data_IF_966613394637
#
_entry.id   IF_966613394637
#
_cell.length_a   1.000
_cell.length_b   1.000
_cell.length_c   1.000
_cell.angle_alpha   90.00
_cell.angle_beta   90.00
_cell.angle_gamma   90.00
#
_symmetry.space_group_name_H-M   'P 1'
#
loop_
_entity.id
_entity.type
_entity.pdbx_description
1 polymer ?
#
# COMPACT_ATOMS: atom_id res chain seq x y z
N UNK A 1 -24.29 46.16 -39.00
CA UNK A 1 -22.90 46.49 -39.77
C UNK A 1 -22.99 47.59 -38.81
N UNK A 2 -21.40 47.81 -37.90
CA UNK A 2 -20.06 48.59 -37.79
C UNK A 2 -19.23 48.27 -37.07
N UNK A 3 -17.99 48.44 -37.17
CA UNK A 3 -16.61 48.67 -36.05
C UNK A 3 -16.31 49.52 -35.74
N UNK A 4 -15.80 49.29 -34.91
CA UNK A 4 -14.66 50.71 -34.57
C UNK A 4 -13.56 50.45 -34.38
N UNK A 5 -12.33 50.37 -35.19
CA UNK A 5 -11.24 50.09 -34.23
C UNK A 5 -10.50 51.37 -33.41
N UNK A 6 -9.53 51.36 -32.15
CA UNK A 6 -8.98 52.28 -31.85
C UNK A 6 -7.15 51.64 -31.37
N UNK A 7 -6.89 53.16 -32.08
CA UNK A 7 -5.11 52.48 -32.10
C UNK A 7 -4.25 52.92 -31.00
N UNK A 8 -3.27 52.45 -31.22
CA UNK A 8 -1.80 52.07 -30.42
C UNK A 8 -1.29 53.49 -30.04
N UNK A 9 -0.99 54.17 -28.86
CA UNK A 9 0.17 55.04 -28.73
C UNK A 9 1.25 54.53 -27.81
N UNK A 10 2.74 55.11 -28.01
CA UNK A 10 3.86 54.45 -27.67
C UNK A 10 4.24 55.54 -27.12
N UNK A 11 4.45 55.48 -25.91
CA UNK A 11 6.49 56.36 -25.28
C UNK A 11 7.24 55.51 -24.42
N UNK A 12 8.06 55.49 -24.96
CA UNK A 12 9.84 55.14 -23.99
C UNK A 12 10.13 56.25 -23.09
N UNK A 13 10.95 55.66 -22.34
CA UNK A 13 11.45 55.72 -21.21
C UNK A 13 12.54 54.85 -20.55
N UNK A 14 13.86 54.72 -21.36
CA UNK A 14 15.39 54.02 -20.52
C UNK A 14 15.86 54.80 -19.18
N UNK A 15 15.82 54.29 -18.28
CA UNK A 15 17.57 54.77 -18.04
C UNK A 15 17.48 53.64 -16.87
N UNK A 16 18.99 53.32 -17.43
CA UNK A 16 20.05 51.89 -16.73
C UNK A 16 20.60 52.68 -15.15
N UNK A 17 20.69 51.64 -14.16
CA UNK A 17 21.89 51.77 -13.39
C UNK A 17 22.25 50.97 -12.64
N UNK A 18 22.99 50.02 -12.38
CA UNK A 18 23.38 48.79 -11.56
C UNK A 18 23.88 49.50 -10.13
N UNK A 19 23.11 49.35 -8.98
CA UNK A 19 23.59 48.74 -7.96
C UNK A 19 23.34 47.33 -7.37
N UNK A 20 24.45 46.59 -7.15
CA UNK A 20 24.32 45.28 -6.32
C UNK A 20 23.56 45.14 -5.12
N UNK A 21 23.08 44.13 -4.82
CA UNK A 21 22.57 43.34 -3.69
C UNK A 21 23.10 41.91 -3.84
N UNK A 22 24.06 41.43 -2.87
CA UNK A 22 24.72 40.64 -2.31
C UNK A 22 23.83 39.27 -2.20
N UNK A 23 24.12 38.15 -2.29
CA UNK A 23 22.73 37.27 -1.81
C UNK A 23 22.73 36.44 -0.43
N UNK A 24 21.93 36.91 -0.26
CA UNK A 24 21.14 36.31 1.00
C UNK A 24 21.61 34.93 1.93
N UNK A 25 22.04 35.30 2.66
CA UNK A 25 22.70 34.13 3.54
C UNK A 25 21.84 32.74 4.14
N UNK A 26 22.63 31.41 4.00
CA UNK A 26 22.27 30.05 4.40
C UNK A 26 21.61 30.07 5.77
N UNK A 27 21.14 29.82 6.58
CA UNK A 27 20.80 29.67 8.02
C UNK A 27 19.46 29.14 8.55
N UNK A 28 18.34 28.88 7.73
CA UNK A 28 17.45 28.48 8.42
C UNK A 28 16.36 26.97 8.00
N UNK A 29 16.91 26.22 8.11
CA UNK A 29 16.28 24.87 8.31
C UNK A 29 15.38 23.99 7.49
N UNK A 30 14.64 24.09 6.64
CA UNK A 30 12.92 24.11 5.41
C UNK A 30 13.05 24.84 4.24
N UNK A 31 13.72 24.58 3.57
CA UNK A 31 13.39 24.85 2.24
C UNK A 31 12.03 24.38 1.72
N UNK A 32 11.01 25.26 0.54
CA UNK A 32 10.03 24.55 0.44
C UNK A 32 10.23 23.42 -0.43
N UNK A 33 9.21 21.98 0.20
CA UNK A 33 9.26 21.01 -1.38
C UNK A 33 8.89 21.58 -2.41
N UNK A 34 9.62 21.65 -3.40
CA UNK A 34 9.85 21.87 -4.93
C UNK A 34 8.40 21.14 -5.33
N UNK A 35 7.75 21.68 -6.48
CA UNK A 35 6.73 21.16 -7.34
C UNK A 35 6.96 19.85 -7.93
N UNK A 36 6.20 19.07 -8.32
CA UNK A 36 6.39 17.51 -8.56
C UNK A 36 6.74 17.84 -10.04
N UNK A 37 6.74 18.99 -10.93
CA UNK A 37 7.05 18.96 -12.20
C UNK A 37 8.30 19.03 -12.93
N UNK A 38 9.30 18.50 -14.06
CA UNK A 38 10.00 17.95 -14.39
C UNK A 38 10.78 19.30 -14.61
N UNK A 39 10.44 20.27 -14.79
CA UNK A 39 11.28 21.77 -14.15
C UNK A 39 11.68 21.68 -12.22
N UNK A 40 11.62 21.20 -11.44
CA UNK A 40 11.63 21.44 -10.28
C UNK A 40 12.35 20.67 -9.82
N UNK A 41 13.93 21.48 -9.56
CA UNK A 41 15.54 21.28 -9.13
C UNK A 41 15.07 20.56 -7.96
N UNK A 42 14.86 19.22 -7.36
CA UNK A 42 14.89 18.79 -5.78
C UNK A 42 13.75 18.45 -5.75
N UNK A 43 12.76 18.42 -6.80
CA UNK A 43 11.39 17.57 -6.53
C UNK A 43 11.33 15.94 -7.08
N UNK A 44 10.33 15.13 -6.95
CA UNK A 44 10.06 14.09 -6.77
C UNK A 44 10.68 12.95 -7.46
N UNK A 45 11.58 13.44 -8.93
CA UNK A 45 12.06 13.07 -10.40
C UNK A 45 13.92 12.72 -9.80
N UNK A 46 14.01 12.62 -8.66
CA UNK A 46 16.01 12.60 -7.83
C UNK A 46 16.21 11.58 -7.71
N UNK A 47 17.01 10.72 -8.52
CA UNK A 47 17.52 9.74 -8.66
C UNK A 47 17.67 9.37 -6.96
N UNK A 48 18.05 10.22 -6.16
CA UNK A 48 18.41 9.62 -4.37
C UNK A 48 17.08 9.57 -3.67
N UNK A 49 15.97 9.97 -4.10
CA UNK A 49 14.49 10.04 -3.76
C UNK A 49 13.85 8.30 -4.23
N UNK A 50 14.15 7.64 -3.08
CA UNK A 50 12.95 6.43 -2.97
C UNK A 50 13.59 5.13 -3.67
N UNK A 51 13.61 4.33 -2.55
CA UNK A 51 14.13 3.04 -2.43
C UNK A 51 12.78 2.42 -2.85
N UNK A 52 11.35 2.77 -3.05
CA UNK A 52 10.27 1.64 -2.97
C UNK A 52 10.27 0.97 -3.87
N UNK A 53 10.71 1.17 -5.11
CA UNK A 53 11.18 0.36 -6.06
C UNK A 53 12.06 -0.84 -6.08
N UNK A 54 13.21 -0.25 -5.70
CA UNK A 54 14.06 -1.26 -5.19
C UNK A 54 13.92 -1.99 -4.34
N UNK A 55 13.24 -1.85 -3.07
CA UNK A 55 12.47 -2.31 -2.20
C UNK A 55 11.61 -3.50 -2.90
N UNK A 56 10.13 -3.37 -3.48
CA UNK A 56 9.63 -4.00 -4.60
C UNK A 56 10.47 -5.47 -5.21
N UNK A 57 11.39 -4.81 -5.76
CA UNK A 57 11.92 -5.57 -6.57
C UNK A 57 12.84 -6.51 -5.46
N UNK A 58 13.49 -6.30 -4.14
CA UNK A 58 13.90 -7.48 -3.13
C UNK A 58 13.05 -8.27 -2.69
N UNK A 59 11.90 -7.46 -2.15
CA UNK A 59 11.15 -8.05 -1.75
C UNK A 59 10.41 -9.46 -3.03
N UNK A 60 10.21 -9.32 -4.02
CA UNK A 60 9.80 -10.13 -5.38
C UNK A 60 11.18 -10.77 -5.52
N UNK A 61 12.22 -10.58 -5.06
CA UNK A 61 13.52 -11.43 -5.33
C UNK A 61 13.34 -12.30 -4.51
N UNK A 62 13.09 -11.59 -2.60
CA UNK A 62 13.37 -12.66 -1.88
C UNK A 62 11.52 -13.75 -1.43
N UNK A 63 10.75 -13.71 -2.58
CA UNK A 63 9.55 -13.98 -2.58
C UNK A 63 9.62 -15.56 -3.55
N UNK A 64 10.52 -15.08 -4.28
CA UNK A 64 10.56 -16.27 -5.89
C UNK A 64 11.27 -17.23 -4.98
N UNK A 65 11.58 -17.70 -4.03
CA UNK A 65 11.81 -18.84 -3.04
C UNK A 65 11.59 -19.96 -4.18
N UNK A 66 11.73 -21.46 -3.81
CA UNK A 66 11.50 -22.66 -4.22
C UNK A 66 9.87 -22.60 -4.78
N UNK A 67 9.32 -22.19 -4.98
CA UNK A 67 7.46 -22.20 -5.48
C UNK A 67 7.91 -22.32 -6.68
N UNK A 68 7.18 -23.34 -7.14
CA UNK A 68 6.85 -23.44 -8.66
C UNK A 68 5.95 -22.41 -9.42
N UNK A 69 5.31 -22.24 -10.73
CA UNK A 69 4.28 -22.22 -11.68
C UNK A 69 2.88 -22.60 -11.11
N UNK A 70 2.95 -23.74 -10.56
CA UNK A 70 1.99 -24.58 -9.90
C UNK A 70 1.52 -23.95 -8.93
N UNK A 71 2.30 -23.63 -7.86
CA UNK A 71 2.15 -23.37 -6.37
C UNK A 71 1.69 -21.96 -6.29
N UNK A 72 2.41 -20.78 -7.16
CA UNK A 72 1.65 -20.04 -7.71
C UNK A 72 0.43 -19.42 -8.47
N UNK A 73 -0.16 -20.23 -9.36
CA UNK A 73 -1.47 -20.56 -9.77
C UNK A 73 -2.14 -21.14 -8.74
N UNK A 74 -2.06 -22.13 -7.88
CA UNK A 74 -2.71 -22.57 -6.46
C UNK A 74 -2.92 -21.78 -5.95
N UNK A 75 -2.13 -20.81 -5.57
CA UNK A 75 -2.40 -19.99 -4.68
C UNK A 75 -3.12 -18.62 -5.14
N UNK A 76 -3.13 -18.27 -6.52
CA UNK A 76 -3.75 -16.98 -7.19
C UNK A 76 -4.99 -17.10 -7.08
N UNK A 77 -5.39 -18.89 -7.58
CA UNK A 77 -6.96 -19.48 -7.42
C UNK A 77 -7.35 -18.79 -6.41
N UNK A 78 -6.71 -19.41 -5.07
CA UNK A 78 -7.38 -18.86 -3.37
C UNK A 78 -7.65 -17.24 -3.60
N UNK A 79 -6.91 -16.20 -3.82
CA UNK A 79 -7.11 -15.53 -3.69
C UNK A 79 -8.63 -14.71 -4.58
N UNK A 80 -8.44 -14.85 -5.97
CA UNK A 80 -9.45 -14.82 -7.01
C UNK A 80 -10.93 -15.75 -6.55
N UNK A 81 -10.86 -16.88 -5.56
CA UNK A 81 -11.71 -17.27 -5.12
C UNK A 81 -12.24 -16.02 -4.04
N UNK A 82 -11.87 -15.74 -3.33
CA UNK A 82 -12.42 -14.79 -1.86
C UNK A 82 -12.82 -13.95 -2.43
N UNK A 83 -11.98 -13.00 -3.77
CA UNK A 83 -12.50 -11.60 -4.40
C UNK A 83 -13.82 -12.10 -5.01
N UNK A 84 -13.74 -13.03 -6.56
CA UNK A 84 -14.70 -13.19 -7.25
C UNK A 84 -16.27 -13.68 -6.28
N UNK A 85 -16.02 -14.46 -5.43
CA UNK A 85 -17.36 -14.84 -4.87
C UNK A 85 -17.93 -13.81 -4.04
N UNK A 86 -17.10 -13.16 -3.37
CA UNK A 86 -17.42 -11.77 -2.47
C UNK A 86 -18.30 -10.73 -3.74
N UNK A 87 -17.83 -10.97 -4.71
CA UNK A 87 -18.38 -9.79 -5.58
C UNK A 87 -19.20 -10.02 -6.11
N UNK A 88 -19.27 -11.66 -6.93
CA UNK A 88 -20.89 -11.92 -7.15
C UNK A 88 -21.83 -12.22 -6.68
N UNK A 89 -21.28 -12.29 -5.46
CA UNK A 89 -22.44 -12.80 -4.45
C UNK A 89 -23.21 -11.28 -4.16
N UNK A 90 -22.31 -10.31 -3.97
CA UNK A 90 -22.33 -9.24 -3.58
C UNK A 90 -23.74 -8.11 -4.81
N UNK A 91 -22.88 -8.36 -5.91
CA UNK A 91 -23.32 -7.98 -7.16
C UNK A 91 -25.27 -8.03 -7.67
N UNK A 92 -24.90 -10.09 -7.90
CA UNK A 92 -25.65 -10.60 -8.84
C UNK A 92 -26.58 -11.44 -7.65
N UNK A 93 -25.86 -11.76 -6.61
CA UNK A 93 -26.27 -12.36 -5.51
C UNK A 93 -26.69 -14.01 -5.89
N UNK A 94 -25.50 -14.60 -6.86
CA UNK A 94 -25.48 -15.69 -7.18
C UNK A 94 -23.73 -15.78 -6.89
N UNK A 95 -23.46 -16.97 -6.30
CA UNK A 95 -21.83 -17.31 -6.30
C UNK A 95 -21.41 -17.87 -7.44
N UNK A 96 -20.44 -18.38 -7.29
CA UNK A 96 -19.09 -19.34 -8.59
C UNK A 96 -20.17 -20.42 -8.54
N UNK A 97 -20.23 -20.94 -9.69
CA UNK A 97 -20.27 -22.88 -10.17
C UNK A 97 -19.92 -23.76 -10.24
N UNK A 98 -20.06 -24.27 -9.80
CA UNK A 98 -19.46 -25.98 -9.56
C UNK A 98 -18.09 -26.13 -10.39
N UNK A 99 -17.75 -25.66 -11.55
CA UNK A 99 -16.48 -25.67 -12.52
C UNK A 99 -15.32 -24.81 -11.43
N UNK A 100 -15.57 -23.24 -11.23
CA UNK A 100 -15.14 -22.48 -10.87
C UNK A 100 -14.61 -22.70 -9.25
N UNK A 101 -15.65 -23.55 -8.48
CA UNK A 101 -15.44 -23.95 -6.76
C UNK A 101 -15.11 -25.23 -6.66
N UNK A 102 -14.55 -25.86 -7.73
CA UNK A 102 -14.54 -27.26 -7.83
C UNK A 102 -14.84 -28.03 -6.34
N UNK A 103 -15.85 -27.75 -5.89
CA UNK A 103 -16.73 -28.84 -4.68
C UNK A 103 -16.15 -27.59 -3.51
N UNK A 104 -15.65 -26.86 -3.52
CA UNK A 104 -15.39 -26.09 -2.20
C UNK A 104 -16.29 -25.58 -1.58
N UNK A 105 -16.12 -25.43 0.01
CA UNK A 105 -17.28 -25.28 0.74
C UNK A 105 -17.38 -23.47 0.35
N UNK A 106 -19.18 -23.63 0.89
CA UNK A 106 -19.72 -22.08 1.08
C UNK A 106 -19.14 -21.45 2.13
N UNK A 107 -18.98 -19.60 1.67
CA UNK A 107 -18.43 -19.20 2.98
C UNK A 107 -19.38 -18.60 3.63
N UNK A 108 -19.08 -17.24 4.48
CA UNK A 108 -20.31 -16.95 5.50
C UNK A 108 -20.14 -15.56 5.30
N UNK A 109 -21.66 -14.65 5.28
CA UNK A 109 -20.98 -12.90 5.25
C UNK A 109 -20.97 -12.62 4.23
N UNK A 110 -20.98 -13.20 2.92
CA UNK A 110 -21.24 -13.10 1.86
C UNK A 110 -22.62 -12.92 1.44
N UNK A 111 -23.11 -12.21 0.51
CA UNK A 111 -24.53 -12.39 -0.08
C UNK A 111 -25.01 -10.96 -0.90
N UNK A 112 -26.46 -10.81 -1.33
CA UNK A 112 -26.68 -9.76 -2.64
C UNK A 112 -26.66 -8.53 -1.55
N UNK A 113 -26.13 -7.69 -2.24
CA UNK A 113 -25.89 -6.23 -0.91
C UNK A 113 -26.93 -5.55 -1.46
N UNK A 114 -27.16 -4.28 -0.81
CA UNK A 114 -28.21 -3.20 -1.13
C UNK A 114 -27.57 -2.25 -2.02
N UNK A 115 -27.39 -2.20 -3.07
CA UNK A 115 -26.93 -1.03 -3.87
C UNK A 115 -27.99 -0.45 -4.57
N UNK A 116 -27.60 0.76 -4.93
CA UNK A 116 -27.89 1.81 -5.64
C UNK A 116 -28.00 1.17 -7.24
N UNK A 117 -28.47 1.58 -8.26
CA UNK A 117 -28.41 1.19 -9.74
C UNK A 117 -27.40 2.04 -10.02
N UNK A 118 -26.82 3.16 -9.66
CA UNK A 118 -25.54 3.29 -10.03
C UNK A 118 -24.17 3.24 -9.55
N UNK A 119 -24.24 2.43 -8.24
CA UNK A 119 -23.47 1.71 -8.11
C UNK A 119 -23.10 0.01 -8.43
N UNK A 120 -24.30 -0.39 -8.41
CA UNK A 120 -24.77 -1.55 -8.95
C UNK A 120 -24.05 -2.00 -10.80
N UNK A 121 -24.25 -1.03 -11.52
CA UNK A 121 -24.35 -1.15 -12.89
C UNK A 121 -22.65 -1.32 -13.22
N UNK A 122 -21.83 -0.46 -12.98
CA UNK A 122 -20.46 -0.56 -13.02
C UNK A 122 -19.80 -2.09 -12.44
N UNK A 123 -20.27 -1.88 -10.48
CA UNK A 123 -19.86 -3.52 -10.16
C UNK A 123 -19.98 -4.65 -10.45
N UNK A 124 -21.51 -4.79 -11.31
CA UNK A 124 -21.51 -5.93 -12.13
C UNK A 124 -20.96 -6.35 -13.19
N UNK A 125 -20.06 -5.42 -13.99
CA UNK A 125 -19.11 -5.52 -14.57
C UNK A 125 -17.97 -6.26 -14.40
N UNK A 126 -17.51 -5.51 -12.62
CA UNK A 126 -16.52 -6.11 -12.08
C UNK A 126 -16.59 -7.74 -11.47
N UNK A 127 -17.67 -7.85 -11.47
CA UNK A 127 -18.22 -9.05 -10.93
C UNK A 127 -17.97 -10.34 -11.54
N UNK A 128 -18.56 -9.97 -12.61
CA UNK A 128 -18.08 -11.13 -14.03
C UNK A 128 -17.21 -10.88 -14.48
N UNK A 129 -16.05 -10.18 -14.60
CA UNK A 129 -14.67 -10.65 -15.00
C UNK A 129 -14.35 -11.31 -13.77
N UNK A 130 -14.28 -10.82 -12.33
CA UNK A 130 -13.45 -11.82 -11.30
C UNK A 130 -14.38 -13.36 -11.50
N UNK A 131 -15.27 -13.67 -12.10
CA UNK A 131 -15.52 -15.44 -12.62
C UNK A 131 -14.91 -15.40 -13.78
N UNK A 132 -14.13 -14.50 -14.24
CA UNK A 132 -13.67 -14.79 -15.46
C UNK A 132 -12.18 -14.97 -15.16
N UNK A 133 -11.44 -14.41 -14.25
CA UNK A 133 -10.25 -14.57 -13.48
C UNK A 133 -10.24 -15.52 -12.82
N UNK A 134 -10.69 -16.00 -12.06
CA UNK A 134 -11.01 -17.58 -11.12
C UNK A 134 -11.09 -19.10 -12.49
N UNK A 135 -11.56 -18.52 -13.59
CA UNK A 135 -11.72 -19.10 -14.45
C UNK A 135 -10.56 -19.34 -15.04
N UNK A 136 -9.62 -18.30 -15.65
CA UNK A 136 -8.33 -18.39 -16.02
C UNK A 136 -7.78 -18.96 -14.78
N UNK A 137 -7.70 -19.20 -13.61
CA UNK A 137 -6.61 -19.52 -12.95
C UNK A 137 -6.63 -21.47 -13.08
N UNK A 138 -8.11 -21.55 -13.45
CA UNK A 138 -8.65 -23.15 -13.52
C UNK A 138 -8.13 -23.53 -14.82
N UNK A 139 -7.88 -22.90 -15.77
CA UNK A 139 -7.30 -23.26 -16.93
C UNK A 139 -6.03 -22.92 -17.03
N UNK A 140 -5.34 -22.22 -16.13
CA UNK A 140 -3.51 -22.19 -15.66
C UNK A 140 -3.28 -23.62 -15.27
N UNK A 141 -3.83 -24.32 -14.86
CA UNK A 141 -3.37 -25.17 -13.62
C UNK A 141 -3.98 -25.59 -12.22
N UNK A 142 -4.82 -24.15 -11.79
CA UNK A 142 -5.20 -24.42 -10.35
C UNK A 142 -6.12 -25.29 -10.02
N UNK A 143 -6.18 -26.05 -9.22
CA UNK A 143 -6.71 -27.23 -8.88
C UNK A 143 -7.20 -27.29 -7.38
N UNK A 144 -6.48 -26.45 -6.80
CA UNK A 144 -7.20 -25.99 -5.01
C UNK A 144 -8.82 -26.03 -5.42
N UNK A 145 -9.71 -26.33 -4.70
CA UNK A 145 -11.18 -25.88 -4.74
C UNK A 145 -10.92 -24.50 -3.82
N UNK A 146 -12.20 -23.74 -4.20
CA UNK A 146 -12.04 -22.58 -3.28
C UNK A 146 -12.11 -22.73 -1.83
N UNK A 147 -11.13 -21.96 -1.22
CA UNK A 147 -11.22 -22.16 0.89
C UNK A 147 -13.23 -21.89 1.52
N UNK A 148 -12.80 -22.42 2.25
CA UNK A 148 -13.70 -21.89 3.33
C UNK A 148 -13.15 -20.57 3.66
N UNK A 149 -14.35 -19.33 3.63
CA UNK A 149 -14.20 -17.95 3.98
C UNK A 149 -15.30 -17.52 4.72
N UNK A 150 -14.76 -16.82 5.66
CA UNK A 150 -15.24 -16.07 6.55
C UNK A 150 -15.47 -14.32 6.09
N UNK A 151 -16.45 -14.02 5.40
CA UNK A 151 -16.29 -12.55 5.23
C UNK A 151 -16.83 -12.09 6.38
N UNK A 152 -17.51 -12.34 7.32
CA UNK A 152 -18.02 -11.25 8.53
C UNK A 152 -16.61 -11.17 9.21
N UNK A 153 -16.10 -12.72 9.56
CA UNK A 153 -15.12 -12.23 10.62
C UNK A 153 -13.73 -11.91 9.49
N UNK A 154 -13.57 -11.33 8.27
CA UNK A 154 -12.34 -10.99 7.92
C UNK A 154 -12.42 -9.39 7.82
N UNK A 155 -13.74 -9.34 7.40
CA UNK A 155 -14.39 -7.85 7.17
C UNK A 155 -13.92 -7.18 8.87
N UNK A 156 -14.61 -7.77 9.82
CA UNK A 156 -14.27 -7.22 11.43
C UNK A 156 -13.16 -7.20 11.67
N UNK A 157 -12.40 -8.20 11.86
CA UNK A 157 -10.68 -8.48 11.85
C UNK A 157 -10.13 -7.25 11.91
N UNK A 158 -10.51 -7.12 10.23
CA UNK A 158 -9.69 -6.19 9.02
C UNK A 158 -9.75 -4.40 9.46
N UNK A 159 -10.90 -4.19 9.50
CA UNK A 159 -11.58 -3.19 10.69
C UNK A 159 -11.16 -3.08 11.95
N UNK A 160 -11.41 -4.03 12.45
CA UNK A 160 -10.50 -3.91 14.03
C UNK A 160 -9.28 -3.43 14.31
N UNK A 161 -8.23 -3.80 13.40
CA UNK A 161 -6.66 -3.81 13.60
C UNK A 161 -6.71 -2.23 12.54
N UNK A 162 -7.25 -1.88 11.80
CA UNK A 162 -7.46 -0.89 11.05
C UNK A 162 -7.80 0.50 11.85
N UNK A 163 -8.46 0.52 13.14
CA UNK A 163 -8.58 0.86 13.89
C UNK A 163 -8.19 0.76 15.47
N UNK A 164 -6.85 0.28 15.09
CA UNK A 164 -6.39 0.36 16.20
C UNK A 164 -6.78 -0.83 17.66
N UNK A 165 -7.46 -1.56 17.68
CA UNK A 165 -8.01 -2.89 18.26
C UNK A 165 -7.04 -3.86 18.34
N UNK A 166 -6.57 -4.23 19.55
CA UNK A 166 -5.90 -5.34 19.58
C UNK A 166 -6.58 -6.30 19.56
N UNK A 167 -5.75 -7.40 19.02
CA UNK A 167 -6.35 -9.14 18.27
C UNK A 167 -7.10 -9.46 18.90
N UNK A 168 -8.16 -10.12 18.44
CA UNK A 168 -9.39 -10.55 18.88
C UNK A 168 -10.59 -9.94 19.50
N UNK A 169 -10.14 -8.15 19.48
CA UNK A 169 -11.42 -7.39 19.31
C UNK A 169 -11.56 -7.36 18.20
N UNK A 170 -13.98 -7.10 18.05
CA UNK A 170 -13.83 -6.55 17.61
C UNK A 170 -14.71 -5.61 17.32
N UNK A 171 -15.16 -4.80 16.10
CA UNK A 171 -14.95 -3.61 15.50
C UNK A 171 -16.35 -3.19 16.40
N UNK A 172 -17.50 -3.95 16.65
CA UNK A 172 -18.77 -3.53 17.78
C UNK A 172 -18.29 -2.79 19.22
N UNK A 173 -17.03 -3.03 19.70
CA UNK A 173 -16.22 -2.52 21.14
C UNK A 173 -16.12 -1.00 20.82
N UNK A 174 -16.02 -0.47 19.41
CA UNK A 174 -16.19 0.82 19.22
C UNK A 174 -17.30 1.46 18.72
N UNK A 175 -18.18 0.87 17.88
CA UNK A 175 -19.71 1.08 17.49
C UNK A 175 -20.38 0.58 17.45
N UNK A 176 -20.64 -0.15 18.77
CA UNK A 176 -21.88 -1.21 18.91
C UNK A 176 -22.47 -1.83 18.84
N UNK A 177 -22.04 -2.34 17.03
CA UNK A 177 -22.23 -3.01 16.25
C UNK A 177 -21.15 -3.97 15.41
N UNK A 178 -21.19 -4.87 14.95
CA UNK A 178 -20.19 -5.13 14.07
C UNK A 178 -20.33 -4.81 12.53
N UNK A 179 -19.57 -4.49 11.59
CA UNK A 179 -19.34 -3.85 10.56
C UNK A 179 -19.80 -4.98 9.53
N UNK A 180 -20.88 -4.62 8.53
CA UNK A 180 -21.30 -5.56 7.39
C UNK A 180 -21.33 -4.71 5.92
N UNK A 181 -20.81 -5.36 5.11
CA UNK A 181 -20.58 -4.78 3.58
C UNK A 181 -21.74 -4.70 3.23
N UNK A 182 -22.73 -5.78 3.20
CA UNK A 182 -23.90 -5.54 2.59
C UNK A 182 -24.97 -4.51 2.44
N UNK A 183 -24.75 -3.59 3.74
CA UNK A 183 -25.66 -2.70 4.10
C UNK A 183 -25.98 -1.68 2.59
N UNK A 184 -25.51 -1.15 2.24
CA UNK A 184 -25.68 0.41 1.21
C UNK A 184 -24.08 0.16 0.05
N UNK A 185 -24.15 1.36 -0.76
CA UNK A 185 -23.58 1.43 -1.07
C UNK A 185 -22.08 1.73 -0.58
N UNK A 186 -21.74 2.57 0.17
CA UNK A 186 -20.55 3.04 1.07
C UNK A 186 -19.66 1.47 1.76
N UNK A 187 -20.42 0.93 2.68
CA UNK A 187 -20.16 -0.39 3.29
C UNK A 187 -19.69 -1.36 2.29
N UNK A 188 -20.19 -1.74 1.06
CA UNK A 188 -19.94 -2.56 0.03
C UNK A 188 -18.47 -2.16 -0.84
N UNK A 189 -19.00 -1.18 -1.28
CA UNK A 189 -17.44 -0.68 -1.94
C UNK A 189 -16.49 0.21 -1.17
N UNK A 190 -16.37 0.15 0.04
CA UNK A 190 -15.20 0.09 0.57
C UNK A 190 -14.59 -1.08 0.95
N UNK A 191 -15.21 -2.35 0.81
CA UNK A 191 -15.10 -3.70 1.52
C UNK A 191 -14.54 -4.36 -0.22
N UNK A 192 -15.37 -4.14 -1.08
CA UNK A 192 -14.75 -4.37 -2.45
C UNK A 192 -13.48 -3.98 -2.98
N UNK A 193 -13.60 -2.62 -2.62
CA UNK A 193 -12.12 -1.55 -2.77
C UNK A 193 -10.92 -2.17 -2.36
N UNK A 194 -11.10 -2.72 -0.78
CA UNK A 194 -9.66 -3.41 -0.29
C UNK A 194 -9.62 -4.52 -0.97
N UNK A 195 -10.59 -5.41 -1.06
CA UNK A 195 -10.37 -6.91 -1.79
C UNK A 195 -9.49 -6.46 -3.29
N UNK A 196 -10.38 -5.82 -4.35
CA UNK A 196 -9.72 -5.86 -5.62
C UNK A 196 -8.07 -5.11 -5.27
N UNK A 197 -7.85 -4.16 -4.65
CA UNK A 197 -6.68 -3.76 -4.40
C UNK A 197 -5.30 -4.45 -4.29
N UNK A 198 -5.75 -5.78 -3.81
CA UNK A 198 -4.80 -7.10 -2.95
C UNK A 198 -5.26 -7.97 -4.19
N UNK A 199 -5.78 -7.72 -4.95
CA UNK A 199 -6.13 -8.39 -6.22
C UNK A 199 -5.03 -7.50 -7.09
N UNK A 200 -5.03 -6.89 -7.33
CA UNK A 200 -4.27 -5.65 -8.53
C UNK A 200 -2.52 -5.86 -8.15
N UNK A 201 -2.58 -5.70 -6.92
CA UNK A 201 -1.00 -5.28 -6.50
C UNK A 201 -0.40 -6.81 -6.20
N UNK A 202 -1.56 -7.68 -5.90
CA UNK A 202 -0.61 -8.78 -5.82
C UNK A 202 -0.73 -9.75 -6.78
N UNK A 203 -1.18 -9.80 -8.18
CA UNK A 203 -1.37 -10.08 -9.42
C UNK A 203 -0.24 -9.52 -9.80
N UNK A 204 -0.28 -8.25 -9.91
CA UNK A 204 1.07 -7.86 -10.36
C UNK A 204 2.51 -7.93 -9.48
N UNK A 205 2.20 -8.73 -8.52
CA UNK A 205 3.71 -9.20 -7.85
C UNK A 205 3.86 -10.14 -8.47
N UNK A 206 2.71 -11.39 -8.69
CA UNK A 206 2.60 -12.56 -9.18
C UNK A 206 3.98 -12.89 -10.73
N UNK A 207 3.47 -11.81 -11.47
CA UNK A 207 3.93 -11.64 -12.79
C UNK A 207 5.60 -11.50 -11.98
N UNK A 208 6.03 -11.14 -11.32
CA UNK A 208 7.61 -11.02 -11.35
C UNK A 208 8.22 -12.25 -10.53
N UNK A 209 7.53 -13.49 -10.33
CA UNK A 209 8.04 -14.38 -9.91
C UNK A 209 7.34 -15.77 -10.67
N UNK A 210 6.61 -15.70 -11.47
CA UNK A 210 6.06 -16.63 -12.57
C UNK A 210 7.50 -17.13 -13.24
N UNK A 211 7.52 -17.77 -13.39
CA UNK A 211 8.66 -18.39 -14.78
C UNK A 211 7.98 -18.55 -15.82
N UNK A 212 6.65 -19.76 -16.15
CA UNK A 212 6.38 -19.23 -17.48
C UNK A 212 5.45 -18.29 -18.02
N UNK A 213 6.42 -17.75 -19.32
CA UNK A 213 5.80 -16.46 -19.95
C UNK A 213 4.62 -16.52 -20.47
N UNK A 214 3.85 -17.50 -20.55
CA UNK A 214 2.49 -17.14 -21.17
C UNK A 214 1.51 -17.35 -20.10
N UNK A 215 2.13 -18.41 -18.96
CA UNK A 215 1.15 -17.78 -17.72
C UNK A 215 1.33 -16.56 -17.26
N UNK A 216 2.47 -16.16 -17.50
CA UNK A 216 2.81 -15.04 -16.69
C UNK A 216 1.90 -13.68 -17.72
N UNK A 217 2.12 -13.39 -18.73
CA UNK A 217 1.03 -12.83 -19.87
C UNK A 217 -0.27 -12.45 -19.15
N UNK A 218 -0.97 -14.16 -18.84
CA UNK A 218 -2.33 -14.03 -18.59
C UNK A 218 -2.57 -12.91 -16.77
N UNK A 219 -1.64 -13.52 -16.12
CA UNK A 219 -1.49 -12.56 -14.92
C UNK A 219 -1.56 -11.70 -15.01
N UNK A 220 -0.21 -11.47 -16.13
CA UNK A 220 -0.70 -9.45 -16.31
C UNK A 220 -1.63 -8.95 -16.66
N UNK A 221 -2.28 -9.60 -17.56
CA UNK A 221 -3.96 -9.27 -17.74
C UNK A 221 -4.48 -8.90 -16.95
N UNK A 222 -4.74 -10.12 -16.04
CA UNK A 222 -5.17 -10.41 -14.55
C UNK A 222 -5.13 -9.22 -13.68
N UNK A 223 -3.74 -8.51 -13.66
CA UNK A 223 -3.37 -7.53 -13.01
C UNK A 223 -3.72 -5.93 -13.49
N UNK A 224 -3.94 -6.18 -15.06
CA UNK A 224 -4.44 -4.91 -15.56
C UNK A 224 -6.03 -5.21 -15.52
N UNK A 225 -6.49 -5.70 -15.46
CA UNK A 225 -7.83 -5.43 -15.22
C UNK A 225 -8.72 -5.43 -14.01
N UNK A 226 -7.72 -6.05 -12.81
CA UNK A 226 -8.10 -5.43 -11.33
C UNK A 226 -7.71 -3.67 -11.18
N UNK A 227 -6.42 -3.84 -11.39
CA UNK A 227 -5.76 -2.15 -11.77
C UNK A 227 -6.91 -1.84 -12.08
N UNK A 228 -7.55 -1.85 -13.07
CA UNK A 228 -8.63 -0.66 -14.09
C UNK A 228 -10.19 -0.90 -13.28
N UNK A 229 -10.40 -2.22 -12.53
CA UNK A 229 -11.45 -2.16 -11.72
C UNK A 229 -11.52 -1.62 -10.18
N UNK A 230 -10.46 -1.52 -9.26
CA UNK A 230 -9.93 -0.28 -8.56
C UNK A 230 -10.02 0.52 -8.43
N UNK A 231 -9.90 1.05 -10.20
CA UNK A 231 -9.88 2.22 -9.98
C UNK A 231 -10.79 2.88 -10.62
N UNK A 232 -11.69 2.38 -10.90
CA UNK A 232 -13.53 2.49 -11.04
C UNK A 232 -14.17 2.49 -9.96
N UNK A 233 -13.81 1.66 -8.88
CA UNK A 233 -14.04 1.75 -7.31
C UNK A 233 -13.74 3.07 -6.51
N UNK A 234 -12.45 3.45 -6.90
CA UNK A 234 -11.89 4.59 -6.22
C UNK A 234 -12.69 5.73 -6.57
N UNK A 235 -13.09 5.69 -7.98
CA UNK A 235 -13.53 6.99 -8.32
C UNK A 235 -15.33 6.73 -7.67
N UNK A 236 -16.03 5.65 -7.46
CA UNK A 236 -17.21 5.77 -7.39
C UNK A 236 -17.03 6.37 -5.66
N UNK A 237 -16.12 5.48 -4.77
CA UNK A 237 -15.73 5.83 -3.31
C UNK A 237 -15.11 7.40 -3.59
N UNK A 238 -14.57 8.29 -4.48
CA UNK A 238 -14.19 9.41 -4.20
C UNK A 238 -15.63 10.74 -4.70
N UNK A 239 -16.54 9.67 -5.24
CA UNK A 239 -17.76 10.44 -5.55
C UNK A 239 -18.91 10.70 -4.03
N UNK A 240 -18.54 9.20 -3.70
CA UNK A 240 -18.90 9.45 -2.03
C UNK A 240 -18.25 9.60 -1.23
N UNK A 241 -17.17 10.69 -1.43
CA UNK A 241 -16.00 10.47 -0.10
C UNK A 241 -16.59 11.51 1.42
N UNK A 242 -17.56 12.02 1.33
CA UNK A 242 -18.24 12.69 2.43
C UNK A 242 -19.09 11.87 3.03
N UNK A 243 -19.91 10.57 2.23
CA UNK A 243 -20.79 9.70 2.99
C UNK A 243 -20.49 8.76 3.82
N UNK A 244 -21.27 8.64 5.14
CA UNK A 244 -20.80 7.97 6.50
C UNK A 244 -20.84 6.18 5.98
N UNK A 245 -19.82 5.80 6.85
CA UNK A 245 -19.95 4.23 6.43
C UNK A 245 -20.58 3.45 7.83
N UNK A 246 -21.56 3.08 7.24
CA UNK A 246 -22.45 2.51 8.71
C UNK A 246 -21.12 1.35 9.19
N UNK A 247 -20.99 1.10 10.45
CA UNK A 247 -21.37 1.30 11.53
C UNK A 247 -20.62 2.63 12.34
N UNK A 248 -19.73 3.04 11.37
CA UNK A 248 -18.92 3.94 11.77
C UNK A 248 -19.40 5.13 11.27
N UNK A 249 -18.62 6.11 12.36
CA UNK A 249 -19.68 8.05 12.24
C UNK A 249 -18.34 8.78 11.46
N UNK A 250 -17.44 8.13 10.55
CA UNK A 250 -16.20 8.51 9.65
C UNK A 250 -16.50 8.32 8.07
N UNK A 251 -16.18 9.28 7.34
CA UNK A 251 -16.63 9.06 6.13
C UNK A 251 -15.80 8.39 5.36
N UNK A 252 -16.54 7.46 3.91
CA UNK A 252 -15.95 6.62 3.19
C UNK A 252 -14.00 7.02 2.89
N UNK A 253 -14.11 8.46 2.76
CA UNK A 253 -12.47 8.70 2.74
C UNK A 253 -11.87 8.23 3.61
N UNK A 254 -12.16 8.96 4.82
CA UNK A 254 -11.71 8.44 6.62
C UNK A 254 -11.39 7.13 6.56
N UNK A 255 -12.36 6.24 6.63
CA UNK A 255 -12.54 4.73 6.11
C UNK A 255 -11.57 4.00 5.28
N UNK A 256 -11.41 4.59 3.95
CA UNK A 256 -10.94 3.91 3.09
C UNK A 256 -9.02 4.68 3.80
N UNK A 257 -8.57 5.71 4.11
CA UNK A 257 -7.56 6.15 4.32
C UNK A 257 -7.24 4.83 5.75
N UNK A 258 -8.08 4.65 6.74
CA UNK A 258 -7.63 3.44 7.86
C UNK A 258 -7.39 2.43 6.94
N UNK A 259 -8.03 1.73 6.41
CA UNK A 259 -7.76 0.53 5.48
C UNK A 259 -6.58 0.43 4.90
N UNK A 260 -6.30 1.52 4.42
CA UNK A 260 -4.82 2.00 3.47
C UNK A 260 -3.73 1.52 4.37
N UNK A 261 -3.81 2.52 5.29
CA UNK A 261 -2.68 2.66 6.13
C UNK A 261 -2.48 1.04 7.31
N UNK A 262 -3.60 0.30 7.49
CA UNK A 262 -3.48 -0.94 7.92
C UNK A 262 -2.80 -1.85 7.00
N UNK A 263 -3.29 -1.73 5.37
CA UNK A 263 -2.38 -2.91 4.31
C UNK A 263 -0.94 -2.06 4.51
N UNK A 264 -0.57 -0.83 4.58
CA UNK A 264 0.66 -0.17 4.61
C UNK A 264 1.57 -1.08 5.86
N UNK A 265 0.53 -1.00 7.27
CA UNK A 265 1.40 -1.74 8.17
C UNK A 265 1.64 -3.43 8.33
N UNK A 266 0.86 -4.24 7.14
CA UNK A 266 0.82 -5.71 7.16
C UNK A 266 1.48 -5.84 5.99
N UNK A 267 2.43 -5.07 5.04
CA UNK A 267 2.60 -5.74 4.07
C UNK A 267 4.55 -5.53 3.97
N UNK A 268 5.26 -4.99 4.86
CA UNK A 268 6.56 -5.25 5.38
C UNK A 268 6.69 -3.53 5.38
N UNK A 269 8.55 -3.28 5.14
CA UNK A 269 9.07 -2.13 5.04
C UNK A 269 8.81 -1.01 4.06
N UNK A 270 7.92 -1.32 2.74
CA UNK A 270 7.65 -1.00 2.01
C UNK A 270 6.57 0.58 2.59
N UNK A 271 6.18 1.83 2.10
CA UNK A 271 5.46 2.88 2.52
C UNK A 271 4.74 2.99 0.92
N UNK A 272 3.89 2.36 0.32
CA UNK A 272 3.13 1.91 -0.53
C UNK A 272 1.33 2.54 -1.09
N UNK A 273 1.04 2.15 0.39
CA UNK A 273 -0.19 2.14 0.17
C UNK A 273 -0.96 3.70 0.37
N UNK A 274 -2.12 3.94 -0.56
CA UNK A 274 -2.97 5.22 -0.50
C UNK A 274 -3.95 4.93 -0.64
N UNK A 275 -4.21 6.38 0.23
CA UNK A 275 -5.88 6.55 0.31
C UNK A 275 -6.89 6.96 -1.07
N UNK A 276 -7.89 7.59 -0.55
CA UNK A 276 -8.62 8.34 -1.96
C UNK A 276 -8.08 9.69 -2.24
N UNK A 277 -7.92 10.12 -1.10
CA UNK A 277 -7.31 11.22 -1.11
C UNK A 277 -5.74 11.42 -0.81
N UNK A 278 -4.81 11.99 -1.94
CA UNK A 278 -3.21 11.98 -1.40
C UNK A 278 -2.75 13.06 -1.50
N UNK A 279 -1.73 13.02 -0.81
CA UNK A 279 -0.60 14.43 -0.77
C UNK A 279 0.67 14.09 -0.59
N UNK A 280 1.04 12.72 -0.69
CA UNK A 280 2.38 12.49 -0.35
C UNK A 280 3.34 11.98 -1.01
N UNK A 281 4.26 13.87 -1.45
CA UNK A 281 5.52 13.43 -2.53
C UNK A 281 5.95 12.59 -3.16
N UNK A 282 5.68 10.83 -2.28
CA UNK A 282 6.43 9.82 -2.69
C UNK A 282 5.20 9.27 -3.68
N UNK A 283 4.72 10.09 -3.98
CA UNK A 283 3.28 9.48 -5.08
C UNK A 283 3.00 10.24 -6.23
N UNK A 284 2.67 10.08 -7.09
CA UNK A 284 2.31 11.21 -8.28
C UNK A 284 1.51 11.65 -7.93
N UNK A 285 -0.07 11.23 -7.28
CA UNK A 285 -1.22 11.79 -6.86
C UNK A 285 -1.39 12.59 -5.94
N UNK A 286 -0.76 13.95 -6.08
CA UNK A 286 -0.68 15.08 -5.16
C UNK A 286 -1.36 15.79 -5.65
N UNK A 287 -2.28 16.46 -4.04
CA UNK A 287 -2.61 17.98 -4.66
C UNK A 287 -1.72 18.74 -4.07
N UNK A 288 -1.12 19.17 -5.81
CA UNK A 288 -0.15 20.27 -5.44
C UNK A 288 -0.77 21.50 -5.94
N UNK A 289 -0.61 22.82 -5.10
CA UNK A 289 -0.80 23.82 -5.27
C UNK A 289 -2.74 24.33 -5.46
N UNK A 290 -2.86 23.61 -4.54
CA UNK A 290 -4.53 23.28 -4.71
C UNK A 290 -5.15 24.18 -3.44
N UNK A 291 -6.13 25.22 -3.46
CA UNK A 291 -6.75 25.39 -2.28
C UNK A 291 -8.01 24.83 -1.38
N UNK A 292 -7.85 23.44 -2.20
CA UNK A 292 -8.93 22.60 -1.78
C UNK A 292 -8.62 21.07 -2.00
N UNK A 293 -8.10 20.17 -1.01
CA UNK A 293 -7.19 19.32 -0.85
C UNK A 293 -8.43 18.11 -1.06
N UNK A 294 -9.66 18.18 -1.05
CA UNK A 294 -10.84 17.29 -1.12
C UNK A 294 -10.91 17.29 -2.61
N UNK A 295 -10.72 17.86 -3.68
CA UNK A 295 -10.51 18.02 -4.86
C UNK A 295 -10.03 17.10 -5.59
N UNK A 296 -8.74 16.30 -5.20
CA UNK A 296 -7.95 15.46 -6.38
C UNK A 296 -8.23 14.15 -5.67
N UNK A 297 -8.38 13.38 -6.80
CA UNK A 297 -8.51 11.89 -6.84
C UNK A 297 -7.36 10.94 -6.89
N UNK A 298 -7.05 10.14 -5.95
CA UNK A 298 -6.22 9.06 -6.19
C UNK A 298 -6.54 7.74 -7.02
N UNK A 299 -6.48 8.09 -8.34
CA UNK A 299 -7.37 6.55 -8.94
C UNK A 299 -6.34 5.50 -9.37
N UNK A 300 -5.31 5.37 -8.87
CA UNK A 300 -4.34 4.58 -9.21
C UNK A 300 -2.60 4.68 -8.19
N UNK A 301 -2.94 3.43 -6.85
CA UNK A 301 -1.85 3.68 -6.30
C UNK A 301 -0.18 3.68 -6.78
N UNK A 302 0.07 4.80 -7.31
CA UNK A 302 1.50 4.72 -8.10
C UNK A 302 3.09 5.49 -7.27
N UNK A 303 3.56 4.79 -7.60
CA UNK A 303 4.81 5.73 -6.74
C UNK A 303 5.00 6.94 -7.58
N UNK A 304 6.54 7.65 -7.38
CA UNK A 304 6.96 9.11 -8.25
C UNK A 304 6.72 8.26 -10.09
N UNK A 305 7.31 7.33 -9.84
CA UNK A 305 7.47 6.88 -11.55
C UNK A 305 6.08 6.72 -12.28
N UNK A 306 4.58 6.73 -11.98
CA UNK A 306 3.47 6.62 -12.07
C UNK A 306 3.50 4.67 -12.31
N UNK A 307 4.26 4.11 -11.12
CA UNK A 307 4.43 2.50 -11.30
C UNK A 307 3.77 2.21 -10.16
N UNK A 308 2.44 1.66 -10.24
CA UNK A 308 1.37 0.90 -9.31
C UNK A 308 2.65 -0.35 -8.51
N UNK A 309 2.31 -0.39 -7.15
CA UNK A 309 3.27 -1.16 -6.57
C UNK A 309 3.37 -2.50 -6.57
N UNK A 310 3.86 -3.43 -6.03
CA UNK A 310 4.03 -5.14 -6.06
C UNK A 310 3.62 -5.61 -5.01
N UNK A 311 2.93 -6.21 -4.33
CA UNK A 311 2.71 -7.10 -2.94
C UNK A 311 3.16 -9.01 -3.23
N UNK A 312 3.98 -9.42 -2.93
CA UNK A 312 4.29 -10.69 -2.95
C UNK A 312 3.15 -11.52 -2.25
N UNK A 313 2.84 -13.11 -2.25
CA UNK A 313 2.26 -13.58 -1.78
C UNK A 313 2.15 -13.84 -0.09
N UNK A 314 2.98 -13.81 0.49
CA UNK A 314 3.62 -13.26 1.48
C UNK A 314 2.95 -11.94 2.59
N UNK A 315 3.02 -10.98 1.86
CA UNK A 315 2.35 -9.80 1.98
C UNK A 315 0.69 -10.18 1.88
N UNK A 316 0.24 -10.10 0.51
CA UNK A 316 -1.19 -10.88 0.93
C UNK A 316 -1.55 -11.45 1.85
N UNK A 317 -1.45 -13.14 2.22
CA UNK A 317 -1.86 -13.58 2.87
C UNK A 317 -1.39 -12.76 4.61
N UNK A 318 -0.68 -12.08 4.67
CA UNK A 318 -0.57 -11.36 5.87
C UNK A 318 -1.74 -10.10 6.18
N UNK A 319 -2.18 -9.81 5.36
CA UNK A 319 -2.99 -8.43 5.09
C UNK A 319 -4.17 -9.81 5.61
N UNK A 320 -4.44 -10.62 4.91
CA UNK A 320 -6.00 -11.06 4.96
C UNK A 320 -6.03 -12.47 5.73
N UNK A 321 -4.85 -12.48 6.82
CA UNK A 321 -4.71 -13.14 7.88
C UNK A 321 -4.92 -12.39 8.92
N UNK A 322 -4.52 -11.14 9.06
CA UNK A 322 -4.44 -10.20 10.10
C UNK A 322 -3.48 -10.60 11.18
N UNK A 323 -2.11 -10.69 10.59
CA UNK A 323 -0.52 -10.98 11.20
C UNK A 323 -0.96 -12.61 11.71
N UNK A 324 -1.72 -13.14 11.35
CA UNK A 324 -1.75 -15.18 11.62
C UNK A 324 -0.60 -15.50 11.03
N UNK A 325 0.66 -15.43 11.90
CA UNK A 325 1.93 -16.18 11.59
C UNK A 325 1.77 -17.66 11.07
N UNK A 326 0.33 -18.48 11.09
CA UNK A 326 0.68 -19.40 10.99
C UNK A 326 -0.90 -19.84 9.43
N UNK A 327 -0.98 -18.52 8.65
CA UNK A 327 -1.88 -18.59 7.88
C UNK A 327 -2.88 -18.72 8.39
N UNK A 328 -3.72 -18.50 9.50
CA UNK A 328 -5.70 -19.14 10.03
C UNK A 328 -5.83 -18.04 10.86
N UNK A 329 -6.59 -17.17 10.06
CA UNK A 329 -7.47 -16.04 11.19
C UNK A 329 -7.76 -15.10 9.82
N UNK A 330 -8.81 -13.98 10.16
CA UNK A 330 -9.38 -12.98 9.08
C UNK A 330 -10.21 -14.10 8.44
N UNK A 331 -10.22 -13.53 7.17
CA UNK A 331 -10.88 -14.20 5.73
C UNK A 331 -11.05 -15.72 6.01
N UNK A 332 -9.72 -16.48 6.51
CA UNK A 332 -9.38 -17.86 6.10
C UNK A 332 -8.96 -18.51 7.79
N UNK A 333 -10.03 -18.86 8.74
CA UNK A 333 -9.97 -19.18 9.82
C UNK A 333 -9.45 -20.70 9.26
N UNK A 334 -9.76 -21.30 8.78
CA UNK A 334 -9.24 -22.72 8.39
C UNK A 334 -8.12 -22.88 7.93
N UNK A 335 -7.63 -21.39 7.04
CA UNK A 335 -6.09 -21.64 6.81
C UNK A 335 -6.22 -21.58 5.04
N UNK A 336 -5.14 -20.72 4.47
CA UNK A 336 -4.90 -20.85 2.69
C UNK A 336 -4.26 -22.45 3.09
N UNK A 337 -5.27 -22.87 1.60
CA UNK A 337 -4.28 -24.44 1.38
C UNK A 337 -3.20 -24.33 0.22
N UNK A 338 -2.70 -25.02 -0.22
CA UNK A 338 -1.39 -24.90 -1.00
C UNK A 338 -0.05 -25.20 -0.33
N UNK A 339 1.08 -24.62 -0.84
CA UNK A 339 2.44 -24.74 -0.58
C UNK A 339 2.27 -23.11 -0.27
N UNK A 340 2.08 -21.91 -0.82
CA UNK A 340 1.94 -20.29 -0.52
C UNK A 340 0.91 -20.50 0.59
N UNK A 341 1.30 -20.40 1.94
CA UNK A 341 -0.41 -20.78 2.99
C UNK A 341 0.03 -19.95 4.15
N UNK A 342 1.76 -19.46 4.64
CA UNK A 342 1.70 -18.35 5.82
C UNK A 342 2.41 -17.14 5.23
N UNK A 343 2.42 -16.49 6.31
CA UNK A 343 2.67 -14.83 6.25
C UNK A 343 4.90 -14.69 6.29
N UNK A 344 5.02 -16.26 6.56
CA UNK A 344 6.52 -16.13 7.01
C UNK A 344 7.63 -15.54 5.67
N UNK A 345 8.06 -14.67 6.39
CA UNK A 345 9.16 -13.81 5.38
C UNK A 345 8.25 -12.41 4.43
N UNK A 346 7.17 -12.46 5.07
CA UNK A 346 6.34 -11.13 3.96
C UNK A 346 7.31 -9.83 4.27
N UNK A 347 8.44 -9.84 5.49
CA UNK A 347 9.23 -8.69 5.41
C UNK A 347 10.56 -9.03 5.13
N UNK A 348 11.13 -10.25 4.13
CA UNK A 348 12.22 -10.25 3.96
C UNK A 348 12.93 -9.88 2.40
N UNK A 349 14.06 -8.94 2.96
CA UNK A 349 14.80 -8.46 1.77
C UNK A 349 15.25 -8.79 0.82
N UNK A 350 15.50 -9.30 0.13
CA UNK A 350 16.95 -9.88 -0.64
C UNK A 350 17.89 -8.93 -0.98
N UNK A 351 19.53 -9.19 -0.95
CA UNK A 351 20.41 -8.63 -1.10
C UNK A 351 20.72 -8.29 -2.32
N UNK A 352 19.85 -7.07 -3.05
CA UNK A 352 20.73 -6.27 -4.38
C UNK A 352 19.91 -6.23 -5.16
N UNK A 353 19.77 -5.27 -5.91
CA UNK A 353 20.29 -4.85 -7.64
C UNK A 353 21.68 -5.08 -8.10
N UNK A 354 22.75 -5.42 -7.29
CA UNK A 354 24.18 -5.11 -7.40
C UNK A 354 25.01 -6.49 -8.21
N UNK A 355 23.89 -7.89 -8.62
CA UNK A 355 24.38 -8.97 -9.58
C UNK A 355 23.69 -8.52 -10.95
N UNK A 356 23.18 -7.70 -11.27
CA UNK A 356 22.76 -7.21 -12.40
C UNK A 356 24.31 -6.61 -12.93
N UNK A 357 24.60 -7.48 -14.08
CA UNK A 357 26.08 -6.89 -15.30
C UNK A 357 25.24 -5.64 -15.84
N UNK A 358 25.47 -4.45 -15.33
CA UNK A 358 25.51 -3.58 -15.81
C UNK A 358 24.61 -2.51 -14.97
N UNK A 359 25.20 -2.83 -13.43
CA UNK A 359 24.49 -2.18 -12.28
C UNK A 359 24.76 -0.46 -12.77
N UNK A 360 23.67 0.21 -13.45
CA UNK A 360 23.25 1.41 -13.44
C UNK A 360 24.44 2.31 -13.16
N UNK A 361 25.91 2.61 -13.45
CA UNK A 361 26.30 3.66 -13.27
C UNK A 361 25.06 4.97 -13.48
N UNK A 362 24.67 5.57 -12.33
CA UNK A 362 24.71 6.99 -12.81
C UNK A 362 25.52 7.68 -13.05
N UNK A 363 25.81 7.84 -14.33
CA UNK A 363 26.96 8.51 -15.06
C UNK A 363 26.22 10.14 -15.07
N UNK A 364 26.13 10.99 -14.38
CA UNK A 364 25.78 12.28 -14.62
C UNK A 364 26.31 12.59 -15.90
N UNK A 365 25.69 13.02 -17.16
CA UNK A 365 26.59 13.71 -17.70
C UNK A 365 26.78 14.55 -17.82
N UNK A 366 28.28 15.10 -17.77
CA UNK A 366 28.74 16.03 -17.24
C UNK A 366 28.08 17.51 -17.90
N UNK A 367 27.64 18.53 -17.01
CA UNK A 367 27.09 20.13 -17.22
C UNK A 367 27.30 20.26 -19.21
N UNK A 368 28.55 20.32 -19.34
CA UNK A 368 29.04 20.63 -20.73
C UNK A 368 28.35 19.74 -22.13
N UNK A 369 27.67 18.62 -21.59
CA UNK A 369 27.13 17.76 -22.88
C UNK A 369 25.88 18.22 -22.67
N UNK A 370 24.87 19.16 -22.21
CA UNK A 370 23.38 19.63 -22.23
C UNK A 370 23.90 21.03 -22.86
N UNK A 371 23.20 20.97 -24.18
CA UNK A 371 23.43 22.35 -24.45
C UNK A 371 22.30 23.47 -23.87
N UNK A 372 22.55 24.70 -23.37
CA UNK A 372 21.62 25.34 -23.16
C UNK A 372 20.36 25.55 -23.48
N UNK A 373 19.05 25.64 -22.67
CA UNK A 373 17.84 26.03 -23.02
C UNK A 373 18.18 27.12 -22.33
N UNK A 374 17.45 28.51 -23.37
CA UNK A 374 16.91 29.82 -23.13
C UNK A 374 15.99 29.77 -22.30
N UNK A 375 16.35 31.29 -21.83
CA UNK A 375 15.81 32.07 -20.21
C UNK A 375 14.25 31.54 -20.08
N UNK A 376 14.16 31.94 -18.72
CA UNK A 376 12.76 32.52 -17.86
C UNK A 376 11.77 33.22 -18.32
N UNK A 377 10.32 32.29 -18.07
CA UNK A 377 9.26 33.38 -17.30
C UNK A 377 9.27 33.65 -15.93
N UNK A 378 8.61 34.82 -16.00
CA UNK A 378 8.59 35.59 -14.82
C UNK A 378 6.63 35.39 -13.98
N UNK A 379 6.56 35.90 -12.78
CA UNK A 379 5.65 36.61 -11.62
C UNK A 379 4.97 35.41 -10.63
N UNK A 380 5.33 36.39 -9.49
CA UNK A 380 4.75 36.45 -7.89
C UNK A 380 3.35 35.39 -7.66
N UNK A 381 3.34 34.97 -6.49
CA UNK A 381 1.94 34.77 -5.57
C UNK A 381 2.07 35.48 -4.35
N UNK A 382 0.73 35.26 -3.89
CA UNK A 382 0.71 36.05 -2.32
C UNK A 382 0.44 35.58 -1.14
N UNK A 383 1.08 36.35 0.25
CA UNK A 383 1.74 35.54 1.36
C UNK A 383 0.54 35.76 2.71
N UNK A 384 0.41 34.41 2.81
CA UNK A 384 -0.28 33.57 4.20
C UNK A 384 -1.98 33.52 4.07
N UNK A 385 -2.22 32.09 4.26
CA UNK A 385 -3.41 32.08 5.32
C UNK A 385 -2.94 31.15 6.49
N UNK A 386 -3.01 31.08 7.50
CA UNK A 386 -2.97 29.75 8.51
C UNK A 386 -4.15 28.70 8.94
N UNK A 387 -4.29 27.70 9.41
CA UNK A 387 -4.98 26.88 10.03
C UNK A 387 -6.36 26.23 9.81
N UNK A 388 -5.68 24.28 9.59
CA UNK A 388 -6.97 23.50 9.59
C UNK A 388 -6.35 21.91 8.95
N UNK A 389 -4.84 21.37 9.73
CA UNK A 389 -4.23 20.56 8.91
C UNK A 389 -4.61 19.50 10.60
N UNK A 390 -5.13 19.56 10.99
CA UNK A 390 -4.70 18.56 12.77
C UNK A 390 -5.08 16.98 12.63
N UNK A 391 -5.72 16.60 11.26
CA UNK A 391 -5.93 14.89 11.40
C UNK A 391 -5.28 14.20 9.91
N UNK A 392 -4.64 14.10 9.51
CA UNK A 392 -3.93 13.81 8.71
C UNK A 392 -2.52 13.90 8.19
N UNK A 393 -1.28 13.17 8.87
CA UNK A 393 0.04 13.07 8.95
C UNK A 393 0.76 14.68 9.29
N UNK A 394 -0.47 15.27 10.04
CA UNK A 394 -0.24 17.42 9.85
C UNK A 394 -0.17 17.58 11.23
N UNK A 395 -0.07 16.89 11.93
CA UNK A 395 0.10 17.18 13.57
C UNK A 395 1.26 16.77 14.12
N UNK A 396 1.92 15.43 13.46
CA UNK A 396 3.59 14.83 14.17
C UNK A 396 4.52 15.47 13.35
N UNK A 397 4.47 16.07 12.35
CA UNK A 397 5.32 16.30 11.11
C UNK A 397 5.74 15.36 10.60
N UNK A 398 6.71 15.16 9.84
CA UNK A 398 7.76 13.77 9.18
C UNK A 398 8.25 13.12 10.63
N UNK A 399 7.38 11.98 10.94
CA UNK A 399 8.08 11.19 11.48
C UNK A 399 9.24 10.53 11.49
N UNK A 400 9.66 10.27 12.25
CA UNK A 400 11.49 8.76 11.87
C UNK A 400 11.18 7.41 11.10
N UNK A 401 11.38 7.41 10.24
CA UNK A 401 11.05 6.19 9.36
C UNK A 401 11.51 4.66 9.53
N UNK A 402 11.58 4.29 11.00
CA UNK A 402 12.69 3.68 11.89
C UNK A 402 11.18 2.12 11.77
N UNK A 403 10.58 2.61 12.64
CA UNK A 403 9.42 1.74 13.56
C UNK A 403 8.03 1.94 13.68
N UNK A 404 6.71 0.93 13.30
CA UNK A 404 5.19 1.65 13.31
C UNK A 404 4.93 1.96 14.66
N UNK A 405 5.37 2.36 15.81
CA UNK A 405 5.31 3.04 17.62
C UNK A 405 5.50 4.52 16.49
N UNK A 406 6.46 5.13 15.87
CA UNK A 406 6.76 6.70 15.56
C UNK A 406 6.03 6.59 14.18
N UNK A 407 4.66 6.65 14.02
CA UNK A 407 3.88 6.64 13.26
C UNK A 407 2.12 7.23 13.79
N UNK A 408 2.30 7.13 14.95
CA UNK A 408 1.15 7.64 15.48
C UNK A 408 -0.10 6.06 16.16
N UNK A 409 0.56 5.02 15.49
CA UNK A 409 0.05 4.06 16.11
C UNK A 409 0.82 3.67 18.10
N UNK A 410 -0.31 3.46 18.85
CA UNK A 410 0.38 3.95 20.05
C UNK A 410 -0.98 2.65 21.17
N UNK A 411 -0.53 1.42 20.78
CA UNK A 411 -1.13 0.77 21.77
C UNK A 411 -0.63 1.03 23.66
N UNK A 412 -1.54 1.55 23.88
CA UNK A 412 -1.30 1.53 25.49
C UNK A 412 0.05 0.51 25.77
N UNK A 413 0.79 0.73 26.74
CA UNK A 413 1.90 0.12 26.88
C UNK A 413 1.21 -1.02 27.58
N UNK A 414 1.54 -2.64 27.79
CA UNK A 414 1.55 -3.34 28.82
C UNK A 414 1.80 -2.97 30.23
N UNK A 415 1.34 -3.41 31.23
CA UNK A 415 2.22 -3.38 32.58
C UNK A 415 3.13 -4.44 32.52
N UNK A 416 4.44 -3.83 32.78
CA UNK A 416 5.10 -4.92 32.53
C UNK A 416 4.54 -6.08 33.36
N UNK A 417 5.29 -7.13 32.36
CA UNK A 417 5.42 -8.87 33.22
C UNK A 417 6.72 -8.16 34.16
N UNK A 418 6.28 -9.20 35.41
CA UNK A 418 7.19 -9.58 36.44
C UNK A 418 7.88 -10.42 35.83
N UNK A 419 9.59 -10.07 35.75
CA UNK A 419 10.48 -10.92 35.51
C UNK A 419 11.00 -11.48 37.11
N UNK A 420 10.16 -12.92 36.84
CA UNK A 420 11.00 -14.14 37.98
C UNK A 420 12.21 -14.26 37.35
N UNK A 421 13.26 -13.85 38.27
CA UNK A 421 14.76 -14.49 38.25
C UNK A 421 14.77 -15.30 36.98
N UNK A 422 15.55 -14.70 36.25
CA UNK A 422 16.86 -15.81 35.31
C UNK A 422 17.22 -16.78 35.51
N UNK A 423 17.39 -18.09 34.92
CA UNK A 423 18.21 -19.11 35.24
C UNK A 423 20.21 -18.92 34.55
N UNK A 424 21.02 -18.43 35.20
CA UNK A 424 21.95 -18.29 34.83
C UNK A 424 22.54 -19.44 34.10
N UNK A 425 23.33 -18.97 32.70
CA UNK A 425 23.92 -20.11 32.27
C UNK A 425 25.43 -19.88 32.55
N UNK A 426 26.15 -20.81 33.56
CA UNK A 426 27.68 -20.60 34.10
C UNK A 426 28.69 -21.46 33.09
N UNK A 427 29.69 -20.17 32.69
CA UNK A 427 30.43 -20.13 32.21
C UNK A 427 31.72 -20.36 32.69
N UNK A 428 32.19 -21.34 33.16
CA UNK A 428 33.34 -21.55 34.10
C UNK A 428 35.33 -20.74 33.72
N UNK A 429 35.12 -19.69 34.33
CA UNK A 429 36.50 -19.33 34.03
C UNK A 429 37.56 -19.00 35.47
N UNK A 430 38.57 -20.00 35.35
CA UNK A 430 39.27 -20.49 36.04
C UNK A 430 40.52 -19.94 35.57
N UNK A 431 41.04 -18.49 36.22
CA UNK A 431 42.39 -18.39 37.05
C UNK A 431 42.52 -16.65 37.22
N UNK A 432 42.57 -16.54 38.41
CA UNK A 432 43.53 -15.64 38.74
C UNK A 432 42.95 -14.93 40.07
N UNK A 433 43.24 -14.43 41.47
CA UNK A 433 44.33 -15.24 41.99
C UNK A 433 44.67 -15.41 43.53
N UNK A 434 45.74 -16.25 44.15
CA UNK A 434 45.63 -15.75 45.50
C UNK A 434 45.22 -16.28 46.96
N UNK A 435 46.37 -17.41 47.59
CA UNK A 435 46.34 -17.45 48.55
C UNK A 435 47.55 -18.60 49.21
N UNK A 436 48.97 -18.80 49.20
CA UNK A 436 49.89 -19.15 49.99
C UNK A 436 49.55 -20.78 50.59
N UNK A 437 50.61 -21.22 49.98
CA UNK A 437 51.50 -22.41 50.99
C UNK A 437 52.37 -22.60 49.84
N UNK A 438 53.61 -23.24 49.94
CA UNK A 438 54.64 -23.20 50.45
C UNK A 438 54.71 -24.69 51.03
N UNK A 439 54.95 -25.59 50.25
CA UNK A 439 56.41 -26.55 50.43
C UNK A 439 56.90 -27.88 49.64
N UNK A 440 57.83 -28.12 49.13
CA UNK A 440 58.58 -29.01 49.22
C UNK A 440 58.44 -30.24 48.45
N UNK A 441 59.08 -31.08 47.66
CA UNK A 441 60.59 -30.91 47.23
C UNK A 441 60.55 -32.10 46.22
N UNK A 442 61.46 -31.82 45.04
CA UNK A 442 62.14 -33.07 44.51
C UNK A 442 61.96 -34.21 43.94
N UNK A 443 62.50 -34.69 42.92
CA UNK A 443 62.43 -36.12 42.23
C UNK A 443 61.59 -36.29 41.05
N UNK A 444 62.57 -36.53 39.94
CA UNK A 444 61.90 -37.32 38.68
C UNK A 444 62.83 -36.19 37.89
#
# INVERSE_FOLDING_TARGET
MTSWTATLLVSLLSVSSNVGAAPFDTGTGLAPLGNLLTSDKGGPYNLTLLPVQQNEVRAGIAARQTYTDKDIIDFLTVVECLEGRFDSMGTLGLDFNDDLTLGGPAGVGYGKANLSPEVLAPLTEVAVSEQGHALFTRHAGGKNPCPFVNYTAGFNDVFAAAYGLQPGQDISVLFGKPFNPLVNDETFLVSMLFLEELGATGNKGLTGIISNPVINNGVAGLATSATAFAAVERYLAFERRNNRVYPTNETVAQVFARLSAYRDSMDGPQFDDQGLLNTDPRSIAIAINQPNPGQYINLFPTDVHGITFSRTPQQVINIQTVGAVNGKGGFFPQGIPGAIKTPTGYEIMASGLNSFAGAAEVNEAPQAAVGRLQQSVGISGPANVPGELDLTQAENGPQEDAFYSSRGFNPTPAQQPRVSQSPAVDIGSENAAAAQATQAAVAG
#
